data_IF_545965878767
#
_entry.id   IF_545965878767
#
_cell.length_a   1.000
_cell.length_b   1.000
_cell.length_c   1.000
_cell.angle_alpha   90.00
_cell.angle_beta   90.00
_cell.angle_gamma   90.00
#
_symmetry.space_group_name_H-M   'P 1'
#
loop_
_entity.id
_entity.type
_entity.pdbx_description
1 polymer ?
#
# COMPACT_ATOMS: atom_id res chain seq x y z
N UNK A 1 -22.72 17.99 11.07
CA UNK A 1 -23.07 17.45 10.53
C UNK A 1 -22.38 15.75 10.00
N UNK A 2 -23.22 14.52 10.74
CA UNK A 2 -22.32 13.16 10.72
C UNK A 2 -22.56 12.61 9.00
N UNK A 3 -23.58 13.79 8.36
CA UNK A 3 -23.44 12.99 7.12
C UNK A 3 -23.41 13.77 6.07
N UNK A 4 -22.64 15.12 6.56
CA UNK A 4 -22.11 16.02 5.90
C UNK A 4 -21.03 15.20 4.57
N UNK A 5 -21.26 15.38 3.27
CA UNK A 5 -20.17 14.84 2.37
C UNK A 5 -18.94 15.28 2.79
N UNK A 6 -17.75 14.68 3.22
CA UNK A 6 -16.24 14.90 3.09
C UNK A 6 -15.86 15.24 2.02
N UNK A 7 -15.29 16.72 2.28
CA UNK A 7 -14.79 17.75 0.91
C UNK A 7 -13.25 16.89 1.10
N UNK A 8 -12.40 16.69 -0.02
CA UNK A 8 -11.29 16.42 -0.06
C UNK A 8 -10.68 16.95 -0.87
N UNK A 9 -8.92 17.73 -0.24
CA UNK A 9 -8.75 18.80 -1.11
C UNK A 9 -7.89 17.78 -2.77
N UNK A 10 -8.05 18.26 -3.71
CA UNK A 10 -7.03 17.41 -4.77
C UNK A 10 -5.93 16.67 -4.60
N UNK A 11 -5.40 15.69 -4.50
CA UNK A 11 -4.47 14.94 -4.63
C UNK A 11 -3.50 15.58 -6.25
N UNK A 12 -2.36 15.85 -6.02
CA UNK A 12 -1.34 15.40 -7.12
C UNK A 12 -0.24 14.75 -7.35
N UNK A 13 -0.07 13.83 -7.90
CA UNK A 13 1.31 13.04 -8.35
C UNK A 13 2.22 14.02 -8.47
N UNK A 14 4.04 13.68 -7.99
CA UNK A 14 4.70 14.49 -8.37
C UNK A 14 4.89 14.60 -10.27
N UNK A 15 5.70 15.90 -10.33
CA UNK A 15 6.28 15.91 -11.79
C UNK A 15 4.79 16.23 -12.50
N UNK A 16 4.29 16.31 -12.15
CA UNK A 16 2.73 16.43 -12.83
C UNK A 16 2.06 15.24 -13.40
N UNK A 17 2.40 13.86 -12.86
CA UNK A 17 1.93 13.03 -13.53
C UNK A 17 0.73 12.42 -12.96
N UNK A 18 0.38 11.50 -13.85
CA UNK A 18 -1.68 11.20 -13.43
C UNK A 18 -1.97 9.32 -13.71
N UNK A 19 -0.46 8.05 -13.54
CA UNK A 19 -0.76 7.25 -13.90
C UNK A 19 0.42 7.15 -12.51
N UNK A 20 -0.74 6.09 -11.56
CA UNK A 20 0.46 5.53 -10.21
C UNK A 20 0.13 3.99 -10.12
N UNK A 21 1.26 3.15 -9.50
CA UNK A 21 0.58 1.86 -9.22
C UNK A 21 1.07 2.02 -7.76
N UNK A 22 -0.70 1.67 -6.85
CA UNK A 22 -0.35 1.56 -5.59
C UNK A 22 -0.26 0.28 -5.23
N UNK A 23 0.59 -0.24 -3.92
CA UNK A 23 1.04 -1.16 -3.06
C UNK A 23 -0.38 -1.28 -2.16
N UNK A 24 -0.81 -2.17 -2.07
CA UNK A 24 -1.81 -2.58 -1.08
C UNK A 24 -1.29 -4.27 -0.38
N UNK A 25 -1.61 -3.91 1.22
CA UNK A 25 -1.14 -5.05 2.38
C UNK A 25 -2.91 -5.48 1.86
N UNK A 26 -3.58 -4.51 2.81
CA UNK A 26 -4.72 -5.05 2.86
C UNK A 26 -5.99 -3.99 2.96
N UNK A 27 -7.42 -4.43 2.68
CA UNK A 27 -8.22 -3.34 2.73
C UNK A 27 -8.49 -2.64 3.41
N UNK A 28 -8.20 -2.64 4.60
CA UNK A 28 -8.34 -1.79 5.87
C UNK A 28 -7.71 -1.10 5.90
N UNK A 29 -6.61 -0.50 5.29
CA UNK A 29 -5.29 -0.12 4.90
C UNK A 29 -5.49 1.15 3.78
N UNK A 30 -6.16 0.35 2.99
CA UNK A 30 -6.37 0.84 1.32
C UNK A 30 -7.32 1.67 1.15
N UNK A 31 -8.64 1.52 1.68
CA UNK A 31 -9.61 2.10 1.45
C UNK A 31 -10.11 3.68 1.27
N UNK A 32 -9.42 4.06 2.71
CA UNK A 32 -9.04 5.81 2.43
C UNK A 32 -7.74 6.03 1.54
N UNK A 33 -7.26 5.49 1.23
CA UNK A 33 -5.86 5.85 0.08
C UNK A 33 -6.57 5.58 -1.05
N UNK A 34 -7.27 4.58 -1.78
CA UNK A 34 -8.24 4.00 -2.71
C UNK A 34 -9.08 5.58 -3.05
N UNK A 35 -9.83 5.86 -2.10
CA UNK A 35 -11.28 6.64 -2.37
C UNK A 35 -10.26 8.13 -2.26
N UNK A 36 -9.43 8.67 -1.92
CA UNK A 36 -8.49 9.57 -2.03
C UNK A 36 -8.25 9.90 -3.59
N UNK A 37 -7.34 9.11 -4.37
CA UNK A 37 -6.81 9.03 -5.30
C UNK A 37 -7.72 9.53 -6.08
N UNK A 38 -9.11 8.06 -6.36
CA UNK A 38 -9.94 7.99 -6.96
C UNK A 38 -11.04 9.79 -6.84
N UNK A 39 -10.76 10.27 -5.86
CA UNK A 39 -11.83 11.81 -6.37
C UNK A 39 -10.78 12.80 -6.30
N UNK A 40 -9.21 12.27 -6.74
CA UNK A 40 -8.53 13.39 -7.28
C UNK A 40 -8.22 12.73 -8.71
N UNK A 41 -8.99 12.17 -9.39
CA UNK A 41 -9.28 12.03 -10.75
C UNK A 41 -7.58 11.46 -11.61
N UNK A 42 -6.85 10.62 -10.02
CA UNK A 42 -5.81 9.76 -10.77
C UNK A 42 -6.45 8.78 -10.71
N UNK A 43 -5.33 8.16 -12.42
CA UNK A 43 -5.51 6.61 -12.77
C UNK A 43 -4.81 6.04 -12.01
N UNK A 44 -4.79 4.87 -11.44
CA UNK A 44 -3.69 3.93 -10.75
C UNK A 44 -4.70 2.55 -10.76
N UNK A 45 -3.72 1.39 -10.62
CA UNK A 45 -3.37 0.07 -10.63
C UNK A 45 -2.97 0.04 -9.06
N UNK A 46 -3.39 -1.46 -8.72
CA UNK A 46 -3.39 -2.17 -7.33
C UNK A 46 -2.54 -2.86 -7.74
N UNK A 47 -1.45 -2.53 -7.02
CA UNK A 47 -0.41 -4.12 -6.99
C UNK A 47 0.13 -4.78 -5.68
N UNK A 48 -0.58 -5.80 -5.55
CA UNK A 48 -0.77 -6.69 -4.65
C UNK A 48 0.72 -7.77 -4.35
N UNK A 49 1.59 -7.41 -3.96
CA UNK A 49 3.09 -8.24 -3.29
C UNK A 49 3.15 -8.24 -2.17
N UNK A 50 2.08 -9.06 -1.38
CA UNK A 50 2.59 -9.03 0.25
C UNK A 50 2.76 -10.29 0.70
N UNK A 51 4.54 -10.97 0.39
CA UNK A 51 5.07 -12.39 0.48
C UNK A 51 5.06 -12.17 2.13
N UNK A 52 4.94 -11.55 3.21
CA UNK A 52 4.73 -11.84 4.54
C UNK A 52 3.70 -11.91 5.42
N UNK A 53 2.56 -11.90 4.36
CA UNK A 53 1.22 -12.90 4.58
C UNK A 53 1.40 -14.35 5.04
N UNK A 54 0.77 -14.58 6.35
CA UNK A 54 1.06 -15.97 5.94
C UNK A 54 -0.06 -16.43 7.49
N UNK A 55 -0.47 -17.57 7.70
CA UNK A 55 -0.56 -18.34 6.65
C UNK A 55 -1.37 -18.49 5.19
N UNK A 56 -1.34 -19.11 4.54
CA UNK A 56 -1.81 -19.09 3.12
C UNK A 56 -3.64 -18.97 3.50
N UNK A 57 -3.86 -19.22 4.06
CA UNK A 57 -5.91 -18.82 4.84
C UNK A 57 -5.48 -17.57 5.23
N UNK A 58 -4.78 -16.77 5.26
CA UNK A 58 -4.68 -15.09 5.96
C UNK A 58 -4.26 -14.73 4.82
N UNK A 59 -3.10 -14.90 4.01
CA UNK A 59 -3.12 -14.60 2.92
C UNK A 59 -4.00 -14.12 1.87
N UNK A 60 -4.71 -14.92 1.74
CA UNK A 60 -6.48 -14.95 0.68
C UNK A 60 -7.32 -14.41 1.00
N UNK A 61 -7.52 -14.20 2.37
CA UNK A 61 -8.66 -13.50 2.70
C UNK A 61 -8.11 -12.17 2.57
N UNK A 62 -7.13 -11.74 2.57
CA UNK A 62 -6.86 -10.31 2.38
C UNK A 62 -6.66 -9.78 1.19
N UNK A 63 -6.27 -10.75 0.39
CA UNK A 63 -6.52 -10.89 -0.95
C UNK A 63 -7.66 -10.68 -1.34
N UNK A 64 -8.79 -11.65 -0.76
CA UNK A 64 -9.59 -11.64 -1.96
C UNK A 64 -10.81 -10.27 -1.37
N UNK A 65 -10.67 -10.06 -0.37
CA UNK A 65 -11.10 -8.98 0.06
C UNK A 65 -10.72 -7.16 -0.45
N UNK A 66 -9.36 -7.29 -1.38
CA UNK A 66 -8.75 -6.07 -1.84
C UNK A 66 -9.65 -6.33 -3.39
N UNK A 67 -9.30 -7.71 -3.73
CA UNK A 67 -9.90 -7.79 -5.09
C UNK A 67 -10.89 -7.20 -5.21
N UNK A 68 -12.46 -7.58 -3.93
CA UNK A 68 -13.52 -6.85 -3.97
C UNK A 68 -13.62 -5.65 -3.98
N UNK A 69 -13.17 -5.15 -3.27
CA UNK A 69 -12.98 -3.27 -3.07
C UNK A 69 -12.83 -2.81 -4.77
N UNK A 70 -11.48 -3.43 -5.00
CA UNK A 70 -11.03 -3.11 -6.50
C UNK A 70 -11.91 -2.78 -7.78
N UNK A 71 -12.47 -4.18 -7.32
CA UNK A 71 -13.60 -4.31 -8.84
C UNK A 71 -15.09 -2.98 -8.16
N UNK A 72 -15.59 -3.31 -6.82
CA UNK A 72 -16.35 -1.98 -6.31
C UNK A 72 -16.13 -0.73 -7.51
N UNK A 73 -14.83 -0.12 -7.56
CA UNK A 73 -14.76 1.09 -8.42
C UNK A 73 -13.92 0.89 -9.55
N UNK A 74 -14.53 -0.43 -9.90
CA UNK A 74 -13.23 -0.64 -11.92
C UNK A 74 -11.70 -0.69 -11.25
N UNK A 75 -11.18 -0.95 -10.24
CA UNK A 75 -9.86 -0.41 -10.35
C UNK A 75 -9.22 -1.64 -10.73
N UNK A 76 -8.08 -1.58 -12.06
CA UNK A 76 -7.26 -2.58 -12.01
C UNK A 76 -6.29 -3.36 -10.91
N UNK A 77 -6.38 -4.43 -11.12
CA UNK A 77 -5.75 -5.18 -9.94
C UNK A 77 -4.83 -6.11 -10.40
N UNK A 78 -3.37 -5.93 -9.93
CA UNK A 78 -2.31 -6.88 -10.27
C UNK A 78 -2.26 -7.90 -9.27
N UNK A 79 -2.18 -9.31 -9.22
CA UNK A 79 -2.02 -10.19 -8.39
C UNK A 79 -0.70 -10.72 -9.08
N UNK A 80 0.78 -10.52 -7.45
CA UNK A 80 1.37 -10.50 -7.69
C UNK A 80 2.08 -11.82 -7.24
N UNK A 81 3.12 -12.50 -7.65
CA UNK A 81 3.78 -13.82 -7.03
C UNK A 81 3.42 -14.18 -5.50
N UNK A 82 3.37 -14.65 -4.73
CA UNK A 82 3.05 -14.98 -3.34
C UNK A 82 4.33 -15.77 -3.03
N UNK A 83 5.52 -14.76 -2.93
CA UNK A 83 7.14 -14.88 -2.99
C UNK A 83 7.24 -15.30 -1.46
N UNK A 84 6.39 -16.40 -0.49
CA UNK A 84 6.77 -16.27 0.52
C UNK A 84 8.05 -17.03 1.16
N UNK A 85 8.63 -18.31 0.32
CA UNK A 85 10.03 -18.72 0.37
C UNK A 85 11.28 -17.95 0.61
N UNK A 86 11.21 -16.75 -0.33
CA UNK A 86 12.03 -16.05 -0.61
C UNK A 86 11.98 -14.69 0.67
N UNK A 87 10.49 -14.48 0.87
CA UNK A 87 10.53 -13.64 2.24
C UNK A 87 11.55 -14.53 3.49
N UNK A 88 10.70 -15.33 3.49
CA UNK A 88 11.20 -16.59 4.96
C UNK A 88 12.80 -16.58 4.99
N UNK A 89 13.51 -16.64 3.88
CA UNK A 89 14.76 -16.56 3.41
C UNK A 89 15.67 -15.54 3.88
N UNK A 90 15.38 -14.50 3.76
CA UNK A 90 15.37 -12.85 3.52
C UNK A 90 15.21 -12.92 5.16
N UNK A 91 14.03 -13.41 6.13
CA UNK A 91 13.96 -13.15 7.39
C UNK A 91 14.89 -14.11 8.52
N UNK A 92 15.29 -14.61 7.70
CA UNK A 92 16.11 -16.06 8.44
C UNK A 92 17.53 -15.08 9.34
N UNK A 93 17.09 -15.22 10.83
CA UNK A 93 17.87 -14.76 11.76
C UNK A 93 16.92 -13.63 12.34
N UNK A 94 16.04 -13.00 11.79
CA UNK A 94 15.53 -12.15 12.60
C UNK A 94 14.16 -12.29 12.81
N UNK A 95 13.86 -13.21 13.65
CA UNK A 95 12.59 -13.89 14.20
C UNK A 95 12.22 -13.05 15.42
N UNK A 96 13.12 -12.84 15.87
CA UNK A 96 13.34 -11.94 17.79
C UNK A 96 12.69 -10.72 17.30
N UNK A 97 13.17 -9.98 16.18
CA UNK A 97 13.26 -8.37 15.57
C UNK A 97 11.92 -8.42 16.44
N UNK A 98 11.99 -6.82 17.30
CA UNK A 98 10.91 -5.86 17.50
C UNK A 98 10.28 -5.61 15.94
N UNK A 99 8.78 -5.31 16.40
CA UNK A 99 8.01 -4.42 15.49
C UNK A 99 8.90 -2.94 15.27
N UNK A 100 8.93 -2.36 13.70
CA UNK A 100 9.67 -1.14 13.27
C UNK A 100 11.12 -1.40 13.54
N UNK A 101 11.80 -2.67 13.83
CA UNK A 101 13.02 -2.87 13.41
C UNK A 101 13.37 -3.59 12.11
N UNK A 102 14.61 -4.16 12.28
CA UNK A 102 15.57 -4.37 10.64
C UNK A 102 14.77 -5.60 10.07
N UNK A 103 13.76 -6.21 10.61
CA UNK A 103 13.05 -7.12 9.60
C UNK A 103 11.45 -6.76 9.03
N UNK A 104 11.56 -5.32 9.84
CA UNK A 104 10.12 -4.80 8.74
C UNK A 104 10.46 -3.68 7.70
N UNK A 105 12.48 -3.37 8.49
CA UNK A 105 12.82 -2.64 6.87
C UNK A 105 13.06 -3.58 5.53
N UNK A 106 13.56 -5.07 6.22
CA UNK A 106 13.50 -5.93 4.90
C UNK A 106 12.28 -6.05 4.27
N UNK A 107 11.08 -6.35 4.74
CA UNK A 107 10.07 -6.61 4.54
C UNK A 107 9.51 -5.53 3.50
N UNK A 108 9.66 -4.20 3.76
CA UNK A 108 9.39 -2.90 3.29
C UNK A 108 10.14 -2.67 1.75
N UNK A 109 11.59 -2.95 2.39
CA UNK A 109 12.32 -2.85 0.92
C UNK A 109 12.19 -3.80 -0.10
N UNK A 110 11.94 -5.50 0.12
CA UNK A 110 11.00 -6.23 -0.66
C UNK A 110 10.06 -6.29 -1.63
N UNK A 111 8.90 -5.96 -0.64
CA UNK A 111 7.61 -5.43 -1.32
C UNK A 111 8.15 -3.85 -2.37
N UNK A 112 8.63 -2.91 -2.12
CA UNK A 112 9.04 -1.89 -2.70
C UNK A 112 10.07 -2.25 -4.20
N UNK A 113 10.79 -2.74 -3.60
CA UNK A 113 11.51 -3.30 -4.72
C UNK A 113 10.78 -3.92 -6.04
N UNK A 114 9.94 -4.73 -5.29
CA UNK A 114 9.02 -5.33 -6.67
C UNK A 114 7.90 -4.30 -7.41
N UNK A 115 7.97 -3.58 -6.50
CA UNK A 115 6.80 -2.27 -6.84
C UNK A 115 7.39 -1.30 -7.78
N UNK A 116 8.60 -1.26 -7.35
CA UNK A 116 9.07 -0.14 -8.13
C UNK A 116 9.98 -0.71 -9.58
N UNK A 117 10.29 -2.34 -9.74
CA UNK A 117 10.75 -3.06 -10.83
C UNK A 117 9.09 -3.28 -11.37
N UNK A 118 8.18 -3.27 -10.53
CA UNK A 118 7.00 -3.61 -12.03
C UNK A 118 6.51 -2.17 -12.77
N UNK A 119 6.61 -1.35 -11.94
CA UNK A 119 6.44 0.30 -12.37
C UNK A 119 7.02 0.73 -13.17
N UNK A 120 8.66 0.09 -13.32
CA UNK A 120 9.36 0.34 -14.55
C UNK A 120 9.04 -0.40 -15.94
N UNK A 121 8.88 -1.42 -15.17
CA UNK A 121 8.97 -2.61 -16.41
C UNK A 121 7.46 -2.58 -17.11
N UNK A 122 5.98 -1.59 -16.26
CA UNK A 122 5.35 -1.60 -16.73
C UNK A 122 4.67 0.23 -17.38
N UNK A 123 5.88 0.77 -17.26
CA UNK A 123 5.54 2.29 -18.10
C UNK A 123 4.60 3.14 -16.87
N UNK A 124 4.56 3.08 -15.35
CA UNK A 124 4.22 3.73 -14.39
C UNK A 124 5.21 4.27 -14.24
N UNK A 125 5.06 5.88 -13.73
CA UNK A 125 6.13 7.00 -13.56
C UNK A 125 5.92 7.15 -12.69
N UNK A 126 5.08 6.77 -11.36
CA UNK A 126 5.07 7.07 -9.95
C UNK A 126 4.37 5.58 -9.17
N UNK A 127 5.03 5.25 -8.11
CA UNK A 127 4.58 4.14 -7.05
C UNK A 127 4.04 4.76 -6.15
N UNK A 128 3.26 4.26 -4.90
CA UNK A 128 3.06 4.19 -3.09
C UNK A 128 2.72 3.03 -3.13
N UNK A 129 2.55 3.14 -1.53
CA UNK A 129 1.89 2.07 -1.06
C UNK A 129 0.81 2.63 0.35
N UNK A 130 0.26 2.05 0.72
CA UNK A 130 -1.49 1.99 1.47
C UNK A 130 -0.41 2.01 3.23
N UNK A 131 0.91 0.95 3.06
CA UNK A 131 0.93 1.21 4.18
C UNK A 131 1.37 2.87 5.36
N UNK A 132 1.80 3.61 4.81
CA UNK A 132 1.53 4.46 5.57
C UNK A 132 1.15 5.16 6.21
N UNK A 133 -0.34 4.79 6.31
CA UNK A 133 -1.56 5.27 6.72
C UNK A 133 -1.42 4.94 8.40
N UNK A 134 -1.18 3.67 8.41
CA UNK A 134 -0.95 2.56 9.52
C UNK A 134 -0.13 3.50 10.95
N UNK A 135 -1.03 3.93 11.67
CA UNK A 135 -0.58 4.31 13.10
C UNK A 135 0.44 3.55 13.45
N UNK A 136 0.49 2.74 13.83
CA UNK A 136 1.69 1.19 13.93
C UNK A 136 3.10 1.03 13.33
N UNK A 137 2.52 1.57 12.19
CA UNK A 137 3.85 1.44 11.17
C UNK A 137 4.87 3.06 11.49
N UNK A 138 6.31 3.00 11.15
CA UNK A 138 7.46 4.43 10.92
C UNK A 138 7.00 4.67 9.73
N UNK A 139 6.41 5.73 9.66
CA UNK A 139 6.34 6.44 8.38
C UNK A 139 7.71 6.46 8.11
N UNK A 140 8.93 7.10 8.27
CA UNK A 140 10.19 7.11 7.97
C UNK A 140 11.02 6.35 7.44
N UNK A 141 10.25 5.22 7.62
CA UNK A 141 10.83 3.80 7.58
C UNK A 141 10.40 3.45 6.55
N UNK A 142 9.21 3.05 6.59
CA UNK A 142 8.38 3.44 4.69
C UNK A 142 9.03 4.24 3.89
N UNK A 143 9.08 5.22 3.92
CA UNK A 143 9.65 6.23 2.88
C UNK A 143 10.90 6.13 2.91
N UNK A 144 11.41 5.90 3.53
CA UNK A 144 13.49 5.05 3.48
C UNK A 144 13.34 4.00 2.35
N UNK A 145 12.82 3.08 2.53
CA UNK A 145 12.72 1.96 1.83
C UNK A 145 11.79 2.49 0.25
N UNK A 146 10.66 2.83 0.28
CA UNK A 146 10.24 3.65 -1.06
C UNK A 146 11.37 4.87 -2.34
N UNK A 147 12.03 5.41 -1.48
CA UNK A 147 12.97 6.16 -1.57
C UNK A 147 14.03 4.95 -2.38
N UNK A 148 14.68 4.13 -1.67
CA UNK A 148 15.53 3.55 -1.63
C UNK A 148 15.37 2.23 -3.15
N UNK A 149 14.14 1.95 -3.42
CA UNK A 149 13.21 1.15 -4.05
C UNK A 149 13.57 1.96 -5.53
N UNK A 150 12.95 3.32 -5.80
CA UNK A 150 12.85 4.38 -6.85
C UNK A 150 14.12 5.09 -7.54
N UNK A 151 15.60 4.72 -6.07
CA UNK A 151 16.80 5.23 -6.64
C UNK A 151 17.19 4.14 -7.83
N UNK A 152 16.79 2.93 -7.93
CA UNK A 152 17.24 2.23 -9.14
C UNK A 152 17.14 2.50 -10.07
N UNK A 153 15.93 3.34 -10.68
CA UNK A 153 15.31 3.85 -12.36
C UNK A 153 15.10 5.25 -11.94
N UNK A 154 15.20 5.68 -13.49
CA UNK A 154 14.96 7.65 -13.90
C UNK A 154 14.13 7.50 -13.87
N UNK A 155 12.89 6.61 -14.22
CA UNK A 155 11.54 6.58 -14.75
C UNK A 155 10.59 6.40 -13.75
N UNK A 156 11.25 6.54 -12.83
CA UNK A 156 10.26 5.57 -11.44
C UNK A 156 10.29 6.82 -9.81
N UNK A 157 9.38 7.26 -9.66
CA UNK A 157 9.43 8.47 -8.41
C UNK A 157 8.93 7.50 -7.48
N UNK A 158 8.91 7.15 -5.88
CA UNK A 158 8.01 7.07 -5.19
C UNK A 158 7.55 8.41 -4.47
N UNK A 159 6.03 8.43 -4.39
CA UNK A 159 5.50 9.38 -3.94
C UNK A 159 5.02 8.90 -2.28
N UNK A 160 5.72 9.85 -1.90
CA UNK A 160 5.80 9.99 -0.13
C UNK A 160 4.79 10.95 0.87
N UNK A 161 3.46 10.60 -0.02
CA UNK A 161 2.52 11.40 0.61
C UNK A 161 1.97 11.23 1.71
N UNK A 162 1.95 11.80 3.25
CA UNK A 162 1.30 11.68 4.69
C UNK A 162 -0.22 10.96 4.45
N UNK A 163 -0.69 9.75 4.18
CA UNK A 163 -1.86 9.42 3.91
C UNK A 163 -2.82 9.51 5.53
N UNK A 164 -1.98 9.92 6.50
CA UNK A 164 -2.86 10.35 8.11
C UNK A 164 -3.21 11.40 8.19
N UNK A 165 -2.54 12.49 7.33
CA UNK A 165 -2.76 13.89 7.46
C UNK A 165 -4.51 14.26 7.07
N UNK A 166 -4.56 15.17 7.22
CA UNK A 166 -6.10 16.24 6.68
C UNK A 166 -7.57 15.07 6.95
N UNK A 167 -7.38 14.43 8.23
CA UNK A 167 -8.12 13.50 8.74
C UNK A 167 -8.35 12.05 7.86
N UNK A 168 -7.21 11.77 7.30
CA UNK A 168 -6.90 10.21 6.95
C UNK A 168 -7.22 9.49 7.72
N UNK A 169 -6.52 9.37 8.73
CA UNK A 169 -6.68 8.28 9.83
C UNK A 169 -8.40 7.95 10.04
N UNK A 170 -8.60 8.90 10.51
CA UNK A 170 -10.32 8.96 10.96
C UNK A 170 -11.10 8.33 9.93
N UNK A 171 -11.02 8.81 8.40
CA UNK A 171 -11.72 7.87 7.44
C UNK A 171 -11.24 6.58 7.00
N UNK A 172 -10.09 6.05 7.61
CA UNK A 172 -9.64 4.75 7.09
C UNK A 172 -10.38 4.27 8.16
N UNK A 173 -10.69 4.54 9.45
CA UNK A 173 -11.72 4.00 10.47
C UNK A 173 -13.22 3.47 10.17
N UNK A 174 -13.45 4.60 9.34
CA UNK A 174 -15.44 5.29 9.01
C UNK A 174 -15.19 4.33 7.81
N UNK A 175 -14.34 4.02 7.06
CA UNK A 175 -14.51 3.18 5.53
C UNK A 175 -14.60 1.74 6.19
N UNK A 176 -13.34 1.51 6.86
CA UNK A 176 -13.51 0.03 7.40
C UNK A 176 -15.10 -0.77 7.83
N UNK A 177 -15.44 0.51 8.78
CA UNK A 177 -16.49 -0.12 9.75
C UNK A 177 -17.64 0.08 8.35
N UNK A 178 -17.73 1.17 7.50
CA UNK A 178 -18.73 0.73 6.56
C UNK A 178 -18.96 -0.47 5.28
N UNK A 179 -17.32 -0.88 5.51
CA UNK A 179 -17.19 -1.74 3.96
C UNK A 179 -17.27 -3.28 4.87
N UNK A 180 -17.39 -3.51 6.27
CA UNK A 180 -17.25 -4.10 7.03
C UNK A 180 -15.89 -4.88 6.84
N UNK A 181 -14.73 -4.38 6.46
CA UNK A 181 -13.29 -5.19 6.46
C UNK A 181 -13.01 -6.28 6.95
N UNK A 182 -12.57 -7.18 6.87
CA UNK A 182 -11.47 -7.99 8.04
C UNK A 182 -10.35 -7.34 8.71
N UNK A 183 -10.65 -6.98 9.95
CA UNK A 183 -9.72 -6.53 10.91
C UNK A 183 -8.18 -7.83 11.14
N UNK A 184 -7.23 -7.56 10.39
CA UNK A 184 -5.68 -8.28 11.09
C UNK A 184 -5.52 -8.16 11.83
N UNK A 185 -5.00 -8.91 13.08
CA UNK A 185 -4.24 -9.14 14.64
C UNK A 185 -2.94 -8.56 14.49
N UNK A 186 -2.27 -9.23 13.01
CA UNK A 186 -1.00 -8.76 12.94
C UNK A 186 -0.32 -8.43 11.03
N UNK A 187 0.58 -7.75 11.30
CA UNK A 187 0.74 -7.61 10.02
C UNK A 187 1.43 -8.84 9.13
#
# INVERSE_FOLDING_TARGET
DPNAPFIREKLELPDGHNKLLLHSCCAPCSGEVMEAILASGIEFTIYFYNPNIHPLKEYLIRKEENIRFAKKFGIPFIDADYDRQNWFDRAKGMEWEPERGIRCTMCFDMRFEKAAEYAHEHGFPVFTSCLGISRWKDMNQINGCGHRAAEKYDDVIYWDYNWRKEGGSQRMIEISKRERFYQQEYC
#
